data_IF_602179868192
#
_entry.id   IF_602179868192
#
_cell.length_a   1.000
_cell.length_b   1.000
_cell.length_c   1.000
_cell.angle_alpha   90.00
_cell.angle_beta   90.00
_cell.angle_gamma   90.00
#
_symmetry.space_group_name_H-M   'P 1'
#
loop_
_entity.id
_entity.type
_entity.pdbx_description
1 polymer ?
#
# COMPACT_ATOMS: atom_id res chain seq x y z
N UNK A 1 -21.88 -78.52 32.96
CA UNK A 1 -21.39 -77.06 32.31
C UNK A 1 -19.89 -76.95 32.75
N UNK A 2 -18.96 -77.17 32.18
CA UNK A 2 -17.53 -76.86 32.48
C UNK A 2 -17.00 -75.16 32.51
N UNK A 3 -16.94 -74.78 33.39
CA UNK A 3 -16.58 -73.71 33.72
C UNK A 3 -15.29 -73.26 33.00
N UNK A 4 -15.08 -72.38 32.18
CA UNK A 4 -13.96 -72.17 30.91
C UNK A 4 -12.99 -71.59 31.82
N UNK A 5 -11.70 -72.08 31.93
CA UNK A 5 -10.82 -71.68 32.67
C UNK A 5 -9.76 -70.86 32.28
N UNK A 6 -9.72 -69.18 32.40
CA UNK A 6 -8.95 -68.29 32.19
C UNK A 6 -8.34 -67.98 32.75
N UNK A 7 -6.82 -67.83 32.54
CA UNK A 7 -6.03 -67.01 33.83
C UNK A 7 -6.18 -65.25 33.43
N UNK A 8 -6.34 -65.30 34.37
CA UNK A 8 -6.75 -63.76 34.53
C UNK A 8 -6.17 -62.63 35.45
N UNK A 9 -4.69 -63.38 36.37
CA UNK A 9 -4.54 -62.95 37.07
C UNK A 9 -2.75 -62.29 36.43
N UNK A 10 -2.46 -62.33 34.90
CA UNK A 10 -1.85 -62.19 34.35
C UNK A 10 -0.74 -61.16 34.23
N UNK A 11 -1.84 -59.85 34.63
CA UNK A 11 -1.35 -58.59 34.04
C UNK A 11 -0.74 -58.17 32.73
N UNK A 12 -1.19 -59.10 31.49
CA UNK A 12 -0.97 -58.78 30.26
C UNK A 12 -1.90 -59.40 29.51
N UNK A 13 -2.65 -59.78 29.61
CA UNK A 13 -3.91 -59.95 29.88
C UNK A 13 -4.62 -61.87 29.76
N UNK A 14 -5.86 -61.59 29.81
CA UNK A 14 -6.64 -63.06 29.48
C UNK A 14 -6.29 -63.66 29.27
N UNK A 15 -5.70 -65.45 29.03
CA UNK A 15 -5.55 -66.03 28.81
C UNK A 15 -7.06 -67.26 28.58
N UNK A 16 -6.85 -67.89 27.59
CA UNK A 16 -7.66 -68.73 27.11
C UNK A 16 -7.57 -69.97 26.69
N UNK A 17 -8.08 -70.24 27.72
CA UNK A 17 -6.85 -72.34 27.97
C UNK A 17 -7.93 -73.35 27.02
N UNK A 18 -9.77 -73.05 26.98
CA UNK A 18 -9.57 -74.01 26.30
C UNK A 18 -9.74 -74.32 24.30
N UNK A 19 -8.99 -75.21 23.79
CA UNK A 19 -8.41 -75.40 22.97
C UNK A 19 -7.16 -74.40 22.58
N UNK A 20 -6.62 -74.34 23.68
CA UNK A 20 -5.01 -74.10 23.76
C UNK A 20 -4.22 -74.90 23.34
N UNK A 21 -2.99 -74.80 22.79
CA UNK A 21 -1.77 -75.32 23.05
C UNK A 21 -1.30 -74.57 24.33
N UNK A 22 -0.94 -75.51 25.34
CA UNK A 22 0.30 -75.46 26.40
C UNK A 22 1.61 -76.18 26.56
N UNK A 23 2.95 -75.28 26.43
CA UNK A 23 4.11 -76.75 26.05
C UNK A 23 4.40 -76.01 27.28
N UNK A 24 4.73 -76.92 28.43
CA UNK A 24 5.68 -76.74 29.53
C UNK A 24 6.85 -77.19 29.06
N UNK A 25 8.05 -76.77 29.65
CA UNK A 25 9.75 -77.10 29.48
C UNK A 25 10.59 -76.76 30.67
N UNK A 26 11.31 -77.57 31.33
CA UNK A 26 12.12 -77.38 32.27
C UNK A 26 11.42 -78.44 33.61
N UNK A 27 12.08 -78.07 34.43
CA UNK A 27 12.16 -78.75 35.72
C UNK A 27 10.84 -77.69 36.61
N UNK A 28 10.29 -78.47 38.14
CA UNK A 28 9.84 -77.53 39.06
C UNK A 28 10.80 -76.63 39.59
N UNK A 29 11.86 -76.59 39.82
CA UNK A 29 12.28 -75.23 39.91
C UNK A 29 12.68 -74.28 38.80
N UNK A 30 12.80 -74.53 38.04
CA UNK A 30 12.86 -73.41 36.60
C UNK A 30 12.08 -74.55 35.06
N UNK A 31 10.67 -73.56 35.35
CA UNK A 31 9.66 -73.73 34.10
C UNK A 31 9.32 -72.58 33.55
N UNK A 32 9.40 -72.67 32.28
CA UNK A 32 9.05 -71.99 31.02
C UNK A 32 7.48 -72.89 30.76
N UNK A 33 6.22 -72.04 31.11
CA UNK A 33 4.98 -72.66 30.39
C UNK A 33 4.19 -71.38 28.97
N UNK A 34 4.80 -71.69 28.00
CA UNK A 34 3.76 -70.68 26.81
C UNK A 34 2.78 -71.18 26.37
N UNK A 35 1.75 -70.42 26.55
CA UNK A 35 0.37 -70.96 26.22
C UNK A 35 0.07 -70.42 24.81
N UNK A 36 -0.40 -71.08 23.59
CA UNK A 36 -0.37 -70.57 22.70
C UNK A 36 -2.57 -70.36 22.24
N UNK A 37 -3.17 -69.61 22.14
CA UNK A 37 -4.49 -69.40 22.16
C UNK A 37 -5.81 -69.75 21.22
N UNK A 38 -6.29 -70.44 21.34
CA UNK A 38 -7.48 -70.45 20.17
C UNK A 38 -7.43 -69.40 19.18
N UNK A 39 -8.22 -69.35 17.95
CA UNK A 39 -8.59 -68.34 17.04
C UNK A 39 -9.77 -67.87 17.60
N UNK A 40 -10.30 -68.78 18.39
CA UNK A 40 -12.20 -68.27 18.75
C UNK A 40 -12.55 -68.39 20.14
N UNK A 41 -13.15 -67.96 20.76
CA UNK A 41 -13.47 -67.51 22.18
C UNK A 41 -14.90 -67.47 22.42
N UNK A 42 -15.83 -68.12 23.49
CA UNK A 42 -16.88 -68.19 23.88
C UNK A 42 -17.01 -67.28 24.82
N UNK A 43 -16.09 -66.90 25.67
CA UNK A 43 -16.09 -66.43 27.19
C UNK A 43 -14.86 -65.25 27.69
N UNK A 44 -14.31 -64.09 26.75
CA UNK A 44 -13.54 -62.94 26.85
C UNK A 44 -12.22 -63.01 26.55
N UNK A 45 -11.91 -64.56 26.71
CA UNK A 45 -10.33 -64.81 27.08
C UNK A 45 -9.57 -64.24 25.69
N UNK A 46 -8.39 -63.38 25.79
CA UNK A 46 -7.80 -63.28 24.61
C UNK A 46 -7.27 -65.01 23.28
N UNK A 47 -7.68 -64.33 22.51
CA UNK A 47 -7.98 -65.67 21.28
C UNK A 47 -6.58 -65.26 20.12
N UNK A 48 -6.06 -65.90 19.41
CA UNK A 48 -4.77 -65.62 18.26
C UNK A 48 -3.84 -65.08 18.92
N UNK A 49 -3.31 -65.48 20.59
CA UNK A 49 -1.90 -64.89 20.97
C UNK A 49 -1.50 -65.89 21.39
N UNK A 50 0.28 -65.19 21.85
CA UNK A 50 0.87 -66.19 22.81
C UNK A 50 1.37 -65.93 23.97
N UNK A 51 1.40 -66.31 25.26
CA UNK A 51 1.65 -66.00 26.25
C UNK A 51 2.99 -66.79 27.24
N UNK A 52 3.67 -65.97 27.31
CA UNK A 52 4.93 -67.07 28.02
C UNK A 52 4.93 -66.79 29.67
N UNK A 53 5.14 -67.65 30.26
CA UNK A 53 5.24 -68.04 31.72
C UNK A 53 6.86 -68.29 31.74
N UNK A 54 7.44 -67.56 32.57
CA UNK A 54 9.17 -67.79 32.83
C UNK A 54 9.17 -67.38 34.43
N UNK A 55 9.37 -68.53 35.02
CA UNK A 55 10.04 -68.98 36.18
C UNK A 55 11.64 -69.73 36.23
N UNK A 56 12.58 -68.64 36.57
CA UNK A 56 14.23 -69.37 36.82
C UNK A 56 14.89 -69.45 37.68
N UNK A 57 13.59 -70.10 38.90
CA UNK A 57 14.24 -70.74 39.89
C UNK A 57 14.97 -69.19 41.21
N UNK A 58 15.11 -69.64 42.47
CA UNK A 58 15.65 -68.89 43.46
C UNK A 58 16.19 -67.55 42.99
N UNK A 59 15.68 -66.22 43.16
CA UNK A 59 16.39 -64.89 42.75
C UNK A 59 15.83 -64.62 41.51
N UNK A 60 15.02 -64.91 40.63
CA UNK A 60 14.08 -63.98 39.79
C UNK A 60 12.95 -64.05 40.27
N UNK A 61 11.74 -62.90 39.90
CA UNK A 61 10.66 -62.78 39.47
C UNK A 61 9.91 -63.55 38.61
N UNK A 62 9.02 -64.22 38.69
CA UNK A 62 8.36 -65.24 37.84
C UNK A 62 7.16 -64.28 37.12
N UNK A 63 6.92 -64.66 36.18
CA UNK A 63 5.76 -63.69 35.63
C UNK A 63 5.38 -64.04 34.10
N UNK A 64 4.00 -63.82 33.56
CA UNK A 64 3.31 -63.45 32.58
C UNK A 64 4.35 -62.89 31.38
N UNK A 65 4.06 -62.59 30.04
CA UNK A 65 4.32 -61.91 28.92
C UNK A 65 3.55 -62.24 27.97
N UNK A 66 3.00 -61.09 27.20
CA UNK A 66 2.40 -61.35 25.60
C UNK A 66 3.28 -60.95 24.39
N UNK A 67 3.37 -62.18 23.83
CA UNK A 67 4.08 -61.88 22.49
C UNK A 67 3.28 -61.25 21.37
N UNK A 68 3.91 -60.20 20.61
CA UNK A 68 3.17 -59.53 19.99
C UNK A 68 2.93 -60.74 18.75
N UNK A 69 1.62 -60.85 18.01
CA UNK A 69 1.60 -61.30 16.69
C UNK A 69 1.42 -60.40 15.57
N UNK A 70 1.92 -61.15 14.22
CA UNK A 70 2.28 -60.35 13.12
C UNK A 70 1.44 -59.74 12.26
N UNK A 71 0.08 -59.84 12.48
CA UNK A 71 -0.79 -59.00 12.36
C UNK A 71 -2.23 -58.78 12.64
N UNK A 72 -2.88 -57.49 13.15
CA UNK A 72 -3.94 -56.67 13.42
C UNK A 72 -4.33 -56.80 14.73
N UNK A 73 -2.85 -56.93 16.15
CA UNK A 73 -2.69 -56.56 17.21
C UNK A 73 -3.00 -55.17 17.25
N UNK A 74 -3.71 -54.73 18.28
CA UNK A 74 -3.94 -53.19 18.69
C UNK A 74 -3.11 -52.84 20.13
N UNK A 75 -1.94 -52.34 19.84
CA UNK A 75 -1.28 -51.29 21.04
C UNK A 75 -2.13 -50.67 21.65
N UNK A 76 -2.19 -50.99 22.93
CA UNK A 76 -2.75 -49.76 24.05
C UNK A 76 -1.54 -49.54 24.74
N UNK A 77 -1.16 -48.04 25.10
CA UNK A 77 -0.65 -47.10 25.64
C UNK A 77 0.95 -46.61 24.35
N UNK A 78 2.11 -46.47 25.18
CA UNK A 78 2.80 -45.96 23.92
C UNK A 78 3.65 -46.73 23.65
N UNK A 79 4.68 -46.54 22.50
CA UNK A 79 5.40 -47.18 21.82
C UNK A 79 6.82 -46.23 21.75
N UNK A 80 7.70 -47.00 22.58
CA UNK A 80 8.94 -45.85 23.25
C UNK A 80 9.93 -46.68 21.77
N UNK A 81 10.87 -45.87 21.19
CA UNK A 81 12.43 -46.28 20.15
C UNK A 81 13.31 -45.87 21.04
N UNK A 82 13.76 -45.46 22.01
CA UNK A 82 14.53 -44.48 22.96
C UNK A 82 16.04 -45.07 22.72
N UNK A 83 16.23 -46.60 22.50
CA UNK A 83 17.23 -47.66 22.49
C UNK A 83 18.08 -47.61 21.03
N UNK A 84 16.92 -46.86 19.72
CA UNK A 84 17.91 -47.04 18.37
C UNK A 84 18.98 -46.70 18.51
N UNK A 85 20.05 -47.32 17.11
CA UNK A 85 21.06 -46.53 16.79
C UNK A 85 21.06 -45.36 16.07
N UNK A 86 22.28 -44.45 16.14
CA UNK A 86 22.03 -43.65 15.30
C UNK A 86 21.67 -44.08 13.53
N UNK A 87 21.47 -43.51 12.69
CA UNK A 87 21.79 -43.44 11.28
C UNK A 87 20.80 -44.94 10.71
N UNK A 88 19.93 -45.62 11.66
CA UNK A 88 19.32 -46.45 11.70
C UNK A 88 17.58 -45.53 12.12
N UNK A 89 16.87 -46.26 10.43
CA UNK A 89 15.34 -45.84 10.57
C UNK A 89 14.44 -46.65 11.80
N UNK A 90 14.40 -45.71 12.86
CA UNK A 90 13.19 -46.26 13.89
C UNK A 90 11.78 -46.91 13.35
N UNK A 91 11.14 -46.43 12.61
CA UNK A 91 9.90 -46.95 11.52
C UNK A 91 10.32 -46.45 10.26
N UNK A 92 9.56 -47.88 9.11
CA UNK A 92 9.73 -47.87 7.87
C UNK A 92 8.14 -47.95 7.34
N UNK A 93 7.62 -46.96 6.43
CA UNK A 93 6.33 -46.98 6.11
C UNK A 93 6.54 -47.20 4.69
N UNK A 94 7.08 -48.15 3.91
CA UNK A 94 7.10 -48.01 2.37
C UNK A 94 5.96 -48.89 1.86
N UNK A 95 5.57 -48.52 0.51
CA UNK A 95 4.66 -49.46 0.15
C UNK A 95 4.79 -49.70 -1.37
N UNK A 96 4.65 -50.88 -1.93
CA UNK A 96 5.02 -51.27 -3.05
C UNK A 96 3.92 -51.10 -3.97
N UNK A 97 2.65 -50.92 -4.16
CA UNK A 97 1.40 -50.76 -4.69
C UNK A 97 2.20 -49.28 -5.65
N UNK A 98 1.04 -49.43 -7.01
CA UNK A 98 1.20 -48.43 -8.43
C UNK A 98 1.87 -46.75 -7.87
N UNK A 99 2.64 -46.69 -8.74
CA UNK A 99 3.44 -45.40 -8.59
C UNK A 99 2.41 -43.91 -8.39
N UNK A 100 2.01 -43.20 -7.92
CA UNK A 100 1.44 -42.48 -7.59
C UNK A 100 0.29 -42.53 -7.09
N UNK A 101 -0.13 -43.70 -6.12
CA UNK A 101 -0.80 -43.97 -5.02
C UNK A 101 -0.71 -43.51 -4.15
N UNK A 102 -1.50 -42.76 -3.40
CA UNK A 102 -1.26 -42.28 -1.69
C UNK A 102 -1.53 -43.25 -1.45
N UNK A 103 -0.16 -42.81 -0.18
CA UNK A 103 -0.52 -43.61 0.90
C UNK A 103 -0.61 -42.93 2.43
N UNK A 104 -1.77 -43.54 3.09
CA UNK A 104 -2.03 -42.80 4.62
C UNK A 104 -1.05 -43.45 5.45
N UNK A 105 -0.58 -42.90 6.53
CA UNK A 105 0.33 -43.09 7.12
C UNK A 105 -0.08 -43.17 8.42
N UNK A 106 -1.01 -42.10 9.03
CA UNK A 106 -1.40 -41.91 10.18
C UNK A 106 -2.81 -41.43 10.31
N UNK A 107 -3.71 -41.68 11.08
CA UNK A 107 -4.93 -41.34 11.22
C UNK A 107 -5.46 -41.19 12.42
N UNK A 108 -5.87 -39.83 13.17
CA UNK A 108 -5.88 -39.15 15.01
C UNK A 108 -6.68 -38.22 14.43
N UNK A 109 -7.35 -37.89 15.99
CA UNK A 109 -8.17 -37.32 15.97
C UNK A 109 -7.92 -37.01 17.60
N UNK A 110 -8.76 -35.74 18.32
CA UNK A 110 -8.54 -35.71 20.03
C UNK A 110 -10.03 -36.58 20.57
N UNK A 111 -11.02 -36.70 19.95
CA UNK A 111 -11.98 -37.33 20.44
C UNK A 111 -13.23 -37.57 19.25
N UNK A 112 -14.44 -38.16 19.90
CA UNK A 112 -15.64 -38.34 19.10
C UNK A 112 -15.95 -37.10 18.52
N UNK A 113 -16.67 -37.24 17.66
CA UNK A 113 -16.73 -35.67 16.70
C UNK A 113 -15.78 -35.20 15.81
N UNK A 114 -14.70 -35.25 16.82
CA UNK A 114 -13.65 -34.16 16.55
C UNK A 114 -13.05 -34.41 14.85
N UNK A 115 -12.70 -33.01 14.52
CA UNK A 115 -11.59 -33.32 12.55
C UNK A 115 -11.31 -34.67 13.17
N UNK A 116 -11.28 -35.11 11.99
CA UNK A 116 -10.49 -36.50 11.83
C UNK A 116 -8.98 -35.85 10.66
N UNK A 117 -7.54 -36.11 11.48
CA UNK A 117 -6.51 -35.53 11.26
C UNK A 117 -6.05 -36.83 10.30
N UNK A 118 -5.01 -36.73 8.65
CA UNK A 118 -4.92 -37.73 8.16
C UNK A 118 -3.26 -36.61 7.65
N UNK A 119 -2.17 -38.40 8.05
CA UNK A 119 -0.52 -37.67 7.24
C UNK A 119 -1.02 -38.32 6.37
N UNK A 120 -0.21 -37.91 4.78
CA UNK A 120 -0.53 -38.50 3.70
C UNK A 120 0.94 -38.56 2.85
N UNK A 121 1.70 -39.06 2.61
CA UNK A 121 2.73 -39.44 1.31
C UNK A 121 2.08 -39.68 -0.05
N UNK A 122 1.74 -38.90 -1.41
CA UNK A 122 1.70 -39.10 -2.62
C UNK A 122 2.99 -38.52 -3.37
N UNK A 123 3.26 -39.17 -4.64
CA UNK A 123 4.12 -38.33 -5.63
C UNK A 123 5.40 -37.17 -5.76
N UNK A 124 5.52 -37.50 -4.66
CA UNK A 124 7.04 -36.29 -3.25
C UNK A 124 6.38 -35.47 -2.55
N UNK A 125 5.14 -35.31 -2.08
CA UNK A 125 4.06 -34.66 -1.36
C UNK A 125 4.16 -35.16 -0.17
N UNK A 126 4.32 -34.52 0.73
CA UNK A 126 4.05 -35.34 2.17
C UNK A 126 2.89 -33.99 2.69
N UNK A 127 1.47 -34.28 3.14
CA UNK A 127 0.64 -33.30 3.53
C UNK A 127 -0.44 -34.22 5.00
N UNK A 128 -0.44 -33.12 5.52
CA UNK A 128 -1.88 -32.87 6.05
C UNK A 128 -2.75 -32.59 5.95
N UNK A 129 -3.73 -32.91 6.33
CA UNK A 129 -5.01 -33.07 5.67
C UNK A 129 -6.69 -33.45 6.72
N UNK A 130 -7.61 -33.16 6.50
CA UNK A 130 -8.46 -33.45 7.88
C UNK A 130 -9.95 -33.92 6.51
N UNK A 131 -10.97 -34.29 7.14
CA UNK A 131 -12.10 -34.91 6.43
C UNK A 131 -12.00 -36.73 6.67
N UNK A 132 -13.36 -37.06 6.35
CA UNK A 132 -13.25 -38.75 6.22
C UNK A 132 -12.28 -39.33 5.35
N UNK A 133 -11.09 -39.11 4.49
CA UNK A 133 -10.10 -39.73 3.41
C UNK A 133 -9.09 -38.72 3.14
N UNK A 134 -8.73 -38.14 3.97
CA UNK A 134 -8.04 -36.99 3.32
C UNK A 134 -8.15 -36.22 2.53
N UNK A 135 -9.64 -35.84 2.44
CA UNK A 135 -10.73 -34.84 1.52
C UNK A 135 -10.03 -33.39 1.25
N UNK A 136 -9.11 -32.99 2.29
CA UNK A 136 -8.78 -31.17 2.62
C UNK A 136 -7.38 -31.36 2.79
N UNK A 137 -6.66 -31.01 2.03
CA UNK A 137 -5.45 -30.72 2.28
C UNK A 137 -5.02 -29.31 3.26
N UNK A 138 -4.64 -29.24 4.17
CA UNK A 138 -4.46 -28.52 5.34
C UNK A 138 -2.98 -27.66 5.21
N UNK A 139 -1.87 -28.82 4.84
CA UNK A 139 -0.92 -28.32 4.97
C UNK A 139 0.44 -29.58 4.30
N UNK A 140 1.20 -29.00 3.47
CA UNK A 140 1.55 -29.44 2.57
C UNK A 140 2.91 -29.00 2.09
N UNK A 141 4.37 -30.28 2.45
CA UNK A 141 5.60 -29.77 1.46
C UNK A 141 5.91 -30.90 0.29
N UNK A 142 6.47 -30.25 -0.80
CA UNK A 142 6.91 -30.74 -2.21
C UNK A 142 7.78 -30.33 -2.63
N UNK A 143 9.00 -31.40 -2.99
CA UNK A 143 9.87 -31.08 -3.57
C UNK A 143 9.27 -30.01 -5.18
N UNK A 144 8.04 -29.81 -5.66
CA UNK A 144 7.80 -29.12 -6.72
C UNK A 144 7.81 -27.99 -6.27
N UNK A 145 6.87 -27.42 -4.83
CA UNK A 145 6.22 -26.07 -4.64
C UNK A 145 6.97 -26.01 -3.43
N UNK A 146 7.79 -26.36 -2.65
CA UNK A 146 8.09 -26.14 -1.25
C UNK A 146 6.34 -25.98 -0.40
N UNK A 147 6.24 -25.40 0.62
CA UNK A 147 5.14 -25.26 1.30
C UNK A 147 4.01 -24.51 1.39
N UNK A 148 3.24 -25.27 1.67
CA UNK A 148 1.77 -24.60 0.96
C UNK A 148 0.88 -24.76 2.51
N UNK A 149 -0.01 -23.64 2.97
CA UNK A 149 -0.87 -23.72 3.95
C UNK A 149 -2.23 -23.17 3.05
N UNK A 150 -3.65 -23.75 3.77
CA UNK A 150 -4.29 -23.59 3.63
C UNK A 150 -5.39 -22.32 4.35
N UNK A 151 -4.53 -22.14 5.84
CA UNK A 151 -5.03 -20.94 6.52
C UNK A 151 -4.08 -20.19 6.73
N UNK A 152 -4.38 -18.93 7.57
CA UNK A 152 -3.59 -18.01 7.37
C UNK A 152 -2.40 -18.31 8.10
N UNK A 153 -1.03 -17.94 7.87
CA UNK A 153 0.80 -18.14 8.65
C UNK A 153 0.58 -16.68 9.53
N UNK A 154 0.57 -17.30 11.00
CA UNK A 154 0.90 -15.98 11.92
C UNK A 154 2.15 -16.62 12.36
N UNK A 155 2.79 -15.18 12.57
CA UNK A 155 4.20 -14.66 13.07
C UNK A 155 4.07 -14.09 14.30
N UNK A 156 4.72 -14.51 15.94
CA UNK A 156 4.88 -13.85 16.59
C UNK A 156 6.19 -12.87 16.95
N UNK A 157 6.92 -12.75 15.28
CA UNK A 157 8.00 -12.37 16.07
C UNK A 157 7.99 -11.11 15.55
N UNK A 158 8.89 -10.38 16.04
CA UNK A 158 8.92 -8.35 15.44
C UNK A 158 9.38 -8.76 13.70
N UNK A 159 10.24 -9.71 13.52
CA UNK A 159 10.64 -9.73 12.28
C UNK A 159 9.96 -11.10 11.77
N UNK A 160 8.48 -10.88 11.43
CA UNK A 160 7.99 -11.86 10.84
C UNK A 160 8.08 -12.69 9.90
N UNK A 161 8.09 -12.17 8.65
CA UNK A 161 8.34 -12.87 7.51
C UNK A 161 9.32 -12.45 6.65
N UNK A 162 10.53 -13.00 6.26
CA UNK A 162 11.57 -13.50 5.22
C UNK A 162 11.83 -13.81 4.34
N UNK A 163 12.56 -13.18 3.32
CA UNK A 163 12.89 -13.62 2.05
C UNK A 163 14.64 -13.40 1.64
N UNK A 164 15.44 -14.62 2.01
CA UNK A 164 16.55 -14.57 2.48
C UNK A 164 17.72 -15.29 0.76
N UNK A 165 17.58 -14.31 0.07
CA UNK A 165 18.31 -14.58 -1.11
C UNK A 165 19.03 -14.05 -1.64
N UNK A 166 20.34 -14.37 -2.52
CA UNK A 166 21.47 -13.39 -2.89
C UNK A 166 22.23 -13.08 -1.68
N UNK A 167 22.49 -11.50 -1.57
CA UNK A 167 23.87 -10.90 -0.84
C UNK A 167 22.76 -10.38 0.15
N UNK A 168 21.29 -10.01 0.03
CA UNK A 168 20.35 -9.09 0.50
C UNK A 168 19.46 -10.09 1.20
N UNK A 169 18.82 -9.71 2.59
CA UNK A 169 17.59 -10.38 3.23
C UNK A 169 16.77 -9.29 2.81
N UNK A 170 15.04 -9.51 2.36
CA UNK A 170 14.35 -8.72 2.67
C UNK A 170 13.50 -8.95 4.13
N UNK A 171 12.74 -8.50 4.54
CA UNK A 171 11.56 -8.72 5.66
C UNK A 171 10.84 -7.93 5.96
N UNK A 172 8.98 -8.43 6.48
CA UNK A 172 8.33 -7.21 6.84
C UNK A 172 8.62 -7.51 8.68
N UNK A 173 8.94 -6.55 9.00
CA UNK A 173 9.28 -6.09 10.31
C UNK A 173 7.82 -5.65 10.96
N UNK A 174 6.81 -5.87 11.69
CA UNK A 174 6.23 -4.91 13.07
C UNK A 174 6.72 -5.29 14.44
N UNK A 175 7.37 -3.82 14.58
CA UNK A 175 7.21 -3.65 16.21
C UNK A 175 6.72 -3.06 17.18
N UNK A 176 5.43 -3.04 16.84
CA UNK A 176 4.54 -2.70 17.89
C UNK A 176 3.75 -1.68 17.59
N UNK A 177 4.61 -0.51 16.73
CA UNK A 177 4.53 1.12 16.60
C UNK A 177 3.94 1.37 15.29
N UNK A 178 5.21 0.13 14.28
CA UNK A 178 5.01 0.37 13.03
C UNK A 178 5.39 -0.51 12.07
N UNK A 179 5.08 -1.06 10.85
CA UNK A 179 5.33 -1.95 10.31
C UNK A 179 6.29 -1.60 8.71
N UNK A 180 7.26 -2.06 8.47
CA UNK A 180 8.57 -1.61 7.36
C UNK A 180 8.65 -2.57 7.03
N UNK A 181 8.63 -2.61 5.83
CA UNK A 181 9.80 -3.60 5.04
C UNK A 181 11.21 -3.10 5.06
N UNK A 182 12.21 -3.82 5.01
CA UNK A 182 13.30 -3.98 5.41
C UNK A 182 14.34 -4.19 5.20
N UNK A 183 15.42 -4.35 4.85
CA UNK A 183 16.55 -4.53 4.02
C UNK A 183 17.70 -4.93 5.15
N UNK A 184 18.30 -5.94 5.06
CA UNK A 184 19.62 -6.62 5.48
C UNK A 184 20.92 -5.68 4.93
N UNK A 185 22.50 -5.85 5.59
CA UNK A 185 23.53 -5.34 5.07
C UNK A 185 23.61 -6.19 4.00
N UNK A 186 24.34 -5.63 3.04
CA UNK A 186 24.93 -6.69 2.10
C UNK A 186 25.85 -8.18 2.36
N UNK A 187 25.82 -9.41 2.57
CA UNK A 187 26.34 -10.82 2.49
C UNK A 187 25.75 -11.10 3.72
N UNK A 188 25.06 -10.28 4.02
CA UNK A 188 24.18 -11.08 5.58
C UNK A 188 22.53 -11.05 5.69
N UNK A 189 21.99 -11.71 4.44
CA UNK A 189 20.92 -12.04 4.45
C UNK A 189 20.05 -12.65 5.26
N UNK A 190 20.70 -12.98 6.72
CA UNK A 190 19.90 -13.59 7.63
C UNK A 190 20.48 -12.56 8.89
N UNK A 191 20.70 -11.64 8.62
CA UNK A 191 21.17 -10.43 9.76
C UNK A 191 19.93 -9.60 9.92
N UNK A 192 19.76 -8.17 10.93
CA UNK A 192 19.29 -7.06 11.06
C UNK A 192 19.27 -6.09 9.63
N UNK A 193 18.25 -5.60 10.06
CA UNK A 193 18.35 -4.23 9.10
C UNK A 193 19.05 -3.33 8.99
N UNK A 194 19.23 -2.38 8.29
CA UNK A 194 20.45 -2.12 7.98
C UNK A 194 19.54 -0.62 7.79
N UNK A 195 20.31 0.45 7.50
CA UNK A 195 19.85 2.12 7.65
C UNK A 195 18.40 2.54 6.69
N UNK A 196 18.09 1.73 5.90
CA UNK A 196 17.43 2.19 4.65
C UNK A 196 16.08 1.84 5.23
N UNK A 197 14.88 2.93 4.70
CA UNK A 197 13.71 2.52 5.38
C UNK A 197 12.83 2.96 3.84
N UNK A 198 13.06 1.89 2.89
CA UNK A 198 11.82 2.06 2.01
C UNK A 198 10.52 2.18 1.87
N UNK A 199 9.80 1.58 2.96
CA UNK A 199 8.12 1.95 2.94
C UNK A 199 8.05 1.62 4.65
N UNK A 200 7.59 2.74 5.18
CA UNK A 200 6.63 2.15 6.69
C UNK A 200 5.40 2.69 6.81
N UNK A 201 4.63 2.30 7.41
CA UNK A 201 3.37 1.74 7.79
C UNK A 201 3.34 2.12 9.43
N UNK A 202 2.43 3.80 9.70
CA UNK A 202 2.21 3.85 11.01
C UNK A 202 1.34 2.94 11.57
N UNK A 203 1.34 1.82 12.92
CA UNK A 203 0.32 1.28 12.46
C UNK A 203 -1.01 1.69 13.75
N UNK A 204 -0.98 2.87 14.29
CA UNK A 204 -2.08 3.65 14.83
C UNK A 204 -2.53 4.20 13.75
N UNK A 205 -2.45 4.96 12.93
CA UNK A 205 -3.54 6.15 11.74
C UNK A 205 -3.03 5.18 10.32
N UNK A 206 -2.29 3.99 10.01
CA UNK A 206 -2.34 3.71 8.69
C UNK A 206 -1.31 4.83 7.75
N UNK A 207 -0.52 5.73 7.99
CA UNK A 207 -0.07 6.38 7.35
C UNK A 207 1.06 6.07 6.96
N UNK A 208 1.02 6.22 5.72
CA UNK A 208 2.41 5.37 4.88
C UNK A 208 3.34 6.61 4.31
N UNK A 209 4.66 6.03 4.64
CA UNK A 209 5.66 7.43 4.28
C UNK A 209 6.98 6.14 3.60
N UNK A 210 7.79 7.05 2.57
CA UNK A 210 8.57 6.29 1.98
C UNK A 210 10.35 7.63 2.37
N UNK A 211 10.89 6.54 2.61
CA UNK A 211 12.36 7.09 3.36
C UNK A 211 13.11 7.52 2.13
N UNK A 212 13.55 7.10 0.91
CA UNK A 212 14.17 6.91 0.05
C UNK A 212 13.78 7.05 -1.53
N UNK A 213 13.29 8.00 -1.62
CA UNK A 213 12.38 8.11 -2.85
C UNK A 213 11.13 7.42 -3.18
N UNK A 214 10.98 7.66 -4.17
CA UNK A 214 9.49 7.25 -4.62
C UNK A 214 9.49 7.92 -6.28
N UNK A 215 9.33 6.66 -7.87
CA UNK A 215 9.88 6.27 -8.56
C UNK A 215 8.00 6.29 -9.14
N UNK A 216 7.53 7.24 -9.94
CA UNK A 216 6.22 6.54 -10.49
C UNK A 216 6.13 6.52 -11.82
N UNK A 217 5.17 5.96 -12.74
CA UNK A 217 5.07 5.48 -13.60
C UNK A 217 3.52 5.56 -13.70
N UNK A 218 3.13 6.54 -14.65
CA UNK A 218 1.71 6.57 -14.82
C UNK A 218 1.21 8.29 -13.96
N UNK A 219 0.33 7.83 -13.84
CA UNK A 219 -0.69 9.49 -12.93
C UNK A 219 -0.68 9.05 -11.46
N UNK A 220 -0.10 10.33 -11.15
CA UNK A 220 -0.04 10.48 -9.52
C UNK A 220 -1.86 11.15 -9.11
N UNK A 221 -2.63 10.42 -8.38
CA UNK A 221 -4.40 11.09 -8.16
C UNK A 221 -3.84 11.26 -6.63
N UNK A 222 -4.27 12.18 -6.21
CA UNK A 222 -4.44 12.42 -4.63
C UNK A 222 -5.79 13.69 -4.76
N UNK A 223 -6.52 13.33 -3.61
CA UNK A 223 -7.49 14.33 -3.42
C UNK A 223 -7.82 15.04 -2.67
N UNK A 224 -6.13 15.63 -2.49
CA UNK A 224 -6.31 17.10 -1.58
C UNK A 224 -5.31 17.92 -2.50
N UNK A 225 -3.90 17.30 -2.15
CA UNK A 225 -2.53 18.01 -2.19
C UNK A 225 -1.41 17.67 -2.69
N UNK A 226 -0.89 17.62 -3.88
CA UNK A 226 1.10 17.36 -4.24
C UNK A 226 1.61 18.30 -4.17
N UNK A 227 2.44 17.94 -2.83
CA UNK A 227 3.82 19.17 -2.33
C UNK A 227 4.40 18.72 -2.59
N UNK A 228 5.78 19.73 -2.54
CA UNK A 228 7.12 19.44 -3.25
C UNK A 228 7.70 20.28 -2.29
N UNK A 229 8.93 19.34 -1.97
CA UNK A 229 10.02 20.67 -0.88
C UNK A 229 9.63 20.49 0.58
N UNK A 230 10.92 20.52 1.60
CA UNK A 230 10.76 19.83 2.67
C UNK A 230 10.39 21.54 4.05
N UNK A 231 10.86 22.53 3.97
CA UNK A 231 10.84 23.74 4.93
C UNK A 231 9.35 24.53 4.29
N UNK A 232 9.17 24.69 2.45
CA UNK A 232 8.79 25.29 2.15
C UNK A 232 8.62 23.83 1.02
N UNK A 233 6.84 24.84 0.45
CA UNK A 233 6.03 23.74 -0.12
C UNK A 233 5.67 24.00 -1.43
N UNK A 234 6.00 24.14 -2.43
CA UNK A 234 5.80 23.92 -3.86
C UNK A 234 4.31 22.97 -3.70
N UNK A 235 2.93 23.53 -3.90
CA UNK A 235 1.69 22.99 -3.77
C UNK A 235 0.94 22.76 -5.00
N UNK A 236 -0.05 22.05 -5.52
CA UNK A 236 -1.07 21.66 -6.22
C UNK A 236 -1.82 21.07 -5.58
N UNK A 237 -3.10 22.14 -5.70
CA UNK A 237 -3.94 21.39 -5.15
C UNK A 237 -5.47 22.14 -5.78
N UNK A 238 -6.64 21.17 -5.16
CA UNK A 238 -7.65 21.46 -5.46
C UNK A 238 -8.51 21.89 -3.94
N UNK A 239 -9.23 22.69 -3.72
CA UNK A 239 -10.52 22.88 -2.80
C UNK A 239 -12.04 22.42 -3.20
N UNK A 240 -11.82 21.62 -4.67
CA UNK A 240 -13.16 20.63 -5.01
C UNK A 240 -14.52 22.00 -5.07
N UNK A 241 -14.81 23.33 -5.41
CA UNK A 241 -15.14 23.92 -5.45
C UNK A 241 -15.45 24.83 -6.21
N UNK A 242 -14.93 24.21 -7.68
CA UNK A 242 -14.82 24.67 -9.01
C UNK A 242 -16.45 24.10 -9.66
N UNK A 243 -16.25 24.78 -10.62
CA UNK A 243 -17.95 24.43 -11.71
C UNK A 243 -17.36 23.63 -12.78
N UNK A 244 -15.84 23.55 -13.21
CA UNK A 244 -15.33 23.01 -14.50
C UNK A 244 -14.09 22.61 -14.05
N UNK A 245 -13.26 21.69 -14.81
CA UNK A 245 -11.69 21.19 -14.63
C UNK A 245 -11.18 22.03 -14.77
N UNK A 246 -9.92 22.44 -14.38
CA UNK A 246 -9.11 23.67 -14.92
C UNK A 246 -7.35 22.56 -14.87
N UNK A 247 -6.62 22.91 -16.37
CA UNK A 247 -5.74 22.16 -16.81
C UNK A 247 -4.20 22.98 -17.22
N UNK A 248 -3.20 22.59 -16.14
CA UNK A 248 -2.07 23.05 -16.68
C UNK A 248 -1.38 22.41 -17.41
N UNK A 249 -1.66 22.44 -19.04
CA UNK A 249 -0.83 22.07 -20.48
C UNK A 249 0.64 21.75 -20.93
N UNK A 250 1.43 21.08 -21.44
CA UNK A 250 2.60 21.27 -21.74
C UNK A 250 2.26 20.87 -23.21
N UNK A 251 2.75 21.18 -24.20
CA UNK A 251 1.82 20.56 -25.47
C UNK A 251 2.52 21.36 -26.95
N UNK A 252 3.44 20.47 -28.06
CA UNK A 252 3.31 21.43 -29.17
C UNK A 252 3.82 20.74 -30.06
N UNK A 253 4.32 21.15 -31.22
CA UNK A 253 4.08 20.86 -32.82
C UNK A 253 5.34 21.78 -33.63
N UNK A 254 5.56 21.15 -34.84
CA UNK A 254 6.51 22.03 -35.54
C UNK A 254 6.13 23.41 -35.74
N UNK A 255 5.03 23.54 -35.42
CA UNK A 255 4.74 25.49 -36.19
C UNK A 255 4.37 25.99 -34.53
N UNK A 256 4.19 25.37 -33.11
CA UNK A 256 4.52 25.99 -32.36
C UNK A 256 5.22 24.79 -31.14
N UNK A 257 6.37 25.20 -31.09
CA UNK A 257 7.29 24.00 -30.90
C UNK A 257 7.13 23.78 -29.29
N UNK A 258 7.03 24.90 -28.17
CA UNK A 258 5.95 24.77 -26.98
C UNK A 258 5.51 25.75 -26.73
N UNK A 259 4.09 25.25 -25.96
CA UNK A 259 2.89 25.49 -25.37
C UNK A 259 2.77 25.18 -24.11
N UNK A 260 2.92 26.53 -23.06
CA UNK A 260 2.93 26.26 -21.78
C UNK A 260 1.15 27.12 -21.45
N UNK A 261 0.31 26.16 -20.70
CA UNK A 261 -1.04 26.71 -21.11
C UNK A 261 -2.02 26.17 -20.21
N UNK A 262 -2.80 27.00 -19.57
CA UNK A 262 -3.68 27.01 -18.12
C UNK A 262 -5.17 27.08 -19.13
N UNK A 263 -5.94 25.96 -19.22
CA UNK A 263 -7.14 26.18 -19.56
C UNK A 263 -8.35 25.39 -18.87
N UNK A 264 -9.42 25.58 -19.25
CA UNK A 264 -10.10 24.73 -19.04
C UNK A 264 -11.57 24.09 -20.62
N UNK A 265 -12.81 22.97 -19.76
CA UNK A 265 -13.34 22.62 -21.00
C UNK A 265 -13.45 23.59 -21.56
N UNK A 266 -14.01 24.94 -21.77
CA UNK A 266 -14.33 25.79 -22.27
C UNK A 266 -13.26 26.62 -23.52
N UNK A 267 -12.35 26.49 -22.69
CA UNK A 267 -10.96 26.87 -23.71
C UNK A 267 -9.82 27.48 -22.61
N UNK A 268 -8.37 28.29 -23.69
CA UNK A 268 -7.56 28.49 -23.07
C UNK A 268 -8.03 29.87 -22.15
N UNK A 269 -7.06 30.14 -21.13
CA UNK A 269 -7.38 31.20 -20.57
C UNK A 269 -5.99 31.96 -20.76
N UNK A 270 -4.68 31.15 -20.61
CA UNK A 270 -3.51 32.09 -21.30
C UNK A 270 -2.62 31.12 -21.26
N UNK A 271 -1.77 31.29 -22.10
CA UNK A 271 -0.04 30.62 -22.69
C UNK A 271 0.92 31.24 -22.57
N UNK A 272 1.98 30.99 -22.89
CA UNK A 272 3.33 30.81 -22.80
C UNK A 272 3.69 30.23 -24.11
N UNK A 273 4.24 30.60 -25.32
CA UNK A 273 4.51 29.98 -26.62
C UNK A 273 6.00 30.42 -26.70
N UNK A 274 7.12 28.93 -27.34
CA UNK A 274 7.77 29.54 -27.88
C UNK A 274 7.50 28.64 -29.47
N UNK A 275 7.91 30.14 -30.24
CA UNK A 275 8.17 30.19 -32.09
C UNK A 275 8.83 29.34 -32.19
N UNK A 276 8.69 28.90 -33.75
CA UNK A 276 9.76 28.38 -34.24
C UNK A 276 11.09 29.57 -34.47
N UNK A 277 10.95 30.93 -34.52
CA UNK A 277 11.81 31.75 -34.41
C UNK A 277 12.61 32.04 -33.37
N UNK A 278 12.47 31.46 -32.22
CA UNK A 278 12.77 31.30 -30.77
C UNK A 278 12.06 32.63 -30.28
N UNK A 279 11.49 33.46 -30.65
CA UNK A 279 10.60 34.48 -30.29
C UNK A 279 9.64 33.78 -28.98
N UNK A 280 9.25 34.61 -27.83
CA UNK A 280 8.15 33.87 -26.68
C UNK A 280 7.05 35.10 -27.06
N UNK A 281 5.70 34.17 -27.47
CA UNK A 281 4.38 35.05 -27.04
C UNK A 281 4.06 34.54 -25.75
N UNK A 282 3.29 35.56 -24.61
CA UNK A 282 2.95 35.41 -23.64
C UNK A 282 0.91 36.02 -24.45
N UNK A 283 0.16 35.40 -24.24
CA UNK A 283 -1.40 35.69 -24.59
C UNK A 283 -2.06 35.58 -23.55
N UNK A 284 -3.33 36.40 -23.54
CA UNK A 284 -4.18 36.35 -22.58
C UNK A 284 -5.20 36.18 -23.61
N UNK A 285 -6.66 35.24 -22.89
CA UNK A 285 -7.75 35.42 -23.79
C UNK A 285 -8.93 35.82 -23.00
N UNK A 286 -8.98 37.24 -22.66
CA UNK A 286 -9.79 38.41 -22.02
C UNK A 286 -8.84 39.27 -21.67
N UNK A 287 -9.38 40.08 -20.32
CA UNK A 287 -9.12 41.10 -19.73
C UNK A 287 -7.61 41.51 -18.92
N UNK A 288 -6.94 41.86 -19.00
CA UNK A 288 -5.96 42.22 -18.09
C UNK A 288 -6.35 42.92 -16.94
N UNK A 289 -6.24 43.01 -16.12
CA UNK A 289 -6.67 44.51 -14.71
C UNK A 289 -5.67 44.00 -14.04
N UNK A 290 -4.41 45.25 -13.51
CA UNK A 290 -3.36 45.20 -13.33
C UNK A 290 -4.05 45.65 -11.50
N UNK A 291 -3.89 45.65 -10.52
CA UNK A 291 -3.99 46.46 -9.42
C UNK A 291 -3.56 47.60 -9.30
N UNK A 292 -2.43 48.31 -10.09
CA UNK A 292 -2.14 49.80 -10.21
C UNK A 292 -1.73 50.01 -11.72
N UNK A 293 -2.74 50.90 -12.64
CA UNK A 293 -2.03 51.58 -14.01
C UNK A 293 -1.83 52.63 -13.25
N UNK A 294 -0.51 53.05 -12.32
CA UNK A 294 0.29 54.42 -12.29
C UNK A 294 1.28 54.52 -13.84
N UNK A 295 1.80 53.32 -14.35
CA UNK A 295 2.80 53.35 -15.21
C UNK A 295 1.99 53.14 -16.31
N UNK A 296 0.96 52.95 -16.80
CA UNK A 296 -0.16 53.24 -17.63
C UNK A 296 -0.53 55.11 -17.86
N UNK A 297 -1.49 55.04 -16.69
CA UNK A 297 -1.84 56.73 -16.07
C UNK A 297 -1.08 57.71 -16.67
N UNK A 298 0.63 57.51 -16.16
CA UNK A 298 1.40 58.18 -16.83
C UNK A 298 1.72 58.69 -18.21
N UNK A 299 0.89 57.68 -19.49
CA UNK A 299 1.38 57.78 -20.60
C UNK A 299 0.39 58.14 -21.43
N UNK A 300 -0.57 58.33 -20.91
CA UNK A 300 -2.06 58.69 -21.64
C UNK A 300 -2.72 59.99 -21.19
N UNK A 301 -3.07 61.25 -22.37
CA UNK A 301 -4.00 61.77 -22.22
C UNK A 301 -5.65 61.02 -21.53
N UNK A 302 -5.80 61.44 -20.29
CA UNK A 302 -6.88 61.06 -19.42
C UNK A 302 -8.63 62.04 -20.23
N UNK A 303 -8.08 63.05 -19.81
CA UNK A 303 -9.56 63.85 -20.38
C UNK A 303 -8.68 64.94 -20.97
N UNK A 304 -9.48 66.16 -21.49
CA UNK A 304 -9.51 67.38 -22.45
C UNK A 304 -10.53 68.45 -22.08
N UNK A 305 -9.86 69.94 -21.67
CA UNK A 305 -11.19 70.44 -21.38
C UNK A 305 -10.52 71.87 -21.32
N UNK A 306 -11.86 72.64 -21.49
CA UNK A 306 -11.05 74.02 -21.18
C UNK A 306 -11.06 74.83 -19.84
N UNK A 307 -10.43 75.70 -19.80
CA UNK A 307 -9.74 75.87 -17.70
C UNK A 307 -10.84 77.39 -17.80
N UNK A 308 -10.43 77.70 -16.49
CA UNK A 308 -10.70 79.59 -16.23
C UNK A 308 -11.33 80.26 -17.62
N UNK A 309 -12.18 80.60 -17.44
CA UNK A 309 -12.35 82.37 -18.32
C UNK A 309 -11.57 83.65 -17.62
N UNK A 310 -10.47 84.05 -18.95
CA UNK A 310 -9.56 85.36 -18.98
C UNK A 310 -10.40 86.14 -19.76
N UNK A 311 -10.28 87.41 -19.44
CA UNK A 311 -10.37 88.78 -19.98
C UNK A 311 -9.17 89.44 -20.55
N UNK A 312 -9.21 90.13 -21.74
CA UNK A 312 -8.34 91.57 -22.19
C UNK A 312 -9.80 92.34 -22.26
N UNK A 313 -8.97 93.07 -21.80
CA UNK A 313 -9.53 94.80 -21.77
C UNK A 313 -9.04 95.63 -22.34
N UNK A 314 -8.99 96.79 -23.71
CA UNK A 314 -8.38 98.02 -23.91
C UNK A 314 -8.72 98.79 -22.49
N UNK A 315 -7.27 99.85 -22.55
CA UNK A 315 -7.35 100.46 -21.41
C UNK A 315 -8.73 101.54 -21.47
N UNK A 316 -9.12 101.87 -22.96
CA UNK A 316 -10.24 102.94 -23.47
C UNK A 316 -11.35 101.81 -24.01
N UNK A 317 -12.15 102.81 -24.36
CA UNK A 317 -13.25 102.28 -25.88
C UNK A 317 -12.87 103.17 -26.82
N UNK A 318 -11.80 104.07 -27.16
CA UNK A 318 -11.18 105.23 -27.97
C UNK A 318 -10.05 104.50 -29.07
N UNK A 319 -9.57 103.44 -28.31
CA UNK A 319 -7.85 102.96 -28.79
C UNK A 319 -8.27 101.58 -29.97
N UNK A 320 -7.33 101.83 -30.54
CA UNK A 320 -7.00 100.67 -31.64
C UNK A 320 -6.32 99.71 -30.81
N UNK A 321 -6.80 98.50 -30.67
CA UNK A 321 -5.98 97.15 -29.77
C UNK A 321 -5.73 95.89 -30.68
N UNK A 322 -4.51 95.33 -30.26
CA UNK A 322 -4.76 93.75 -31.10
C UNK A 322 -4.45 93.30 -29.40
N UNK A 323 -4.49 91.86 -29.62
CA UNK A 323 -4.71 91.08 -28.60
C UNK A 323 -4.62 89.69 -29.20
N UNK A 324 -3.96 88.97 -29.34
CA UNK A 324 -3.35 87.49 -29.16
C UNK A 324 -3.70 86.18 -28.46
N UNK A 325 -4.76 85.52 -28.19
CA UNK A 325 -4.90 84.51 -26.99
C UNK A 325 -3.06 84.22 -26.79
N UNK A 326 -3.01 83.78 -25.27
CA UNK A 326 -2.09 83.84 -24.90
C UNK A 326 -1.76 82.17 -25.57
N UNK A 327 -0.48 81.69 -24.93
CA UNK A 327 -0.58 80.26 -25.88
C UNK A 327 -0.62 79.26 -24.88
N UNK A 328 -1.70 78.31 -25.61
CA UNK A 328 -2.26 77.33 -25.15
C UNK A 328 -4.08 77.73 -25.12
N UNK A 329 -4.87 78.79 -25.05
CA UNK A 329 -5.86 79.55 -24.85
C UNK A 329 -6.23 80.03 -26.32
N UNK A 330 -8.17 79.59 -26.22
CA UNK A 330 -8.57 79.97 -27.52
C UNK A 330 -9.56 80.81 -27.15
N UNK A 331 -10.26 81.81 -27.88
CA UNK A 331 -11.25 83.07 -27.61
C UNK A 331 -12.67 81.73 -27.27
N UNK A 332 -12.81 82.58 -26.24
CA UNK A 332 -14.17 81.69 -25.85
C UNK A 332 -15.57 83.32 -25.25
N UNK A 333 -15.14 84.01 -26.29
CA UNK A 333 -16.43 85.27 -26.30
C UNK A 333 -15.79 86.62 -26.70
N UNK A 334 -16.65 87.39 -26.98
CA UNK A 334 -16.19 88.90 -27.05
C UNK A 334 -17.14 89.32 -26.11
N UNK A 335 -16.67 90.99 -26.02
CA UNK A 335 -17.16 91.94 -25.51
C UNK A 335 -17.55 93.35 -26.20
N UNK A 336 -18.90 93.24 -26.47
CA UNK A 336 -19.34 94.37 -27.48
C UNK A 336 -19.92 95.02 -26.19
N UNK A 337 -19.54 96.67 -27.00
CA UNK A 337 -20.03 98.20 -25.72
C UNK A 337 -20.38 99.59 -26.75
N UNK A 338 -21.49 99.66 -26.29
CA UNK A 338 -21.75 101.32 -26.85
C UNK A 338 -20.37 102.43 -26.84
N UNK A 339 -20.10 103.21 -27.57
CA UNK A 339 -19.29 104.16 -27.64
C UNK A 339 -20.12 105.37 -27.40
N UNK A 340 -21.23 105.95 -27.54
CA UNK A 340 -21.93 107.20 -27.42
C UNK A 340 -22.80 107.45 -28.79
N UNK A 341 -23.02 108.50 -28.88
CA UNK A 341 -24.21 109.01 -30.35
C UNK A 341 -23.27 109.15 -31.66
N UNK A 342 -24.13 108.57 -32.19
CA UNK A 342 -23.20 108.32 -33.89
C UNK A 342 -22.36 107.62 -34.32
N UNK A 343 -21.92 106.37 -33.51
CA UNK A 343 -20.99 105.72 -33.67
C UNK A 343 -21.39 104.12 -33.68
N UNK A 344 -20.50 103.44 -34.51
CA UNK A 344 -20.49 101.97 -34.35
C UNK A 344 -20.38 100.76 -33.10
N UNK A 345 -20.78 99.90 -32.65
CA UNK A 345 -20.43 99.11 -32.03
C UNK A 345 -18.55 98.87 -31.41
N UNK A 346 -18.71 98.80 -30.49
CA UNK A 346 -16.75 98.36 -30.11
C UNK A 346 -16.80 97.24 -29.79
N UNK A 347 -15.60 96.31 -30.42
CA UNK A 347 -15.24 95.22 -29.29
C UNK A 347 -14.64 95.52 -28.04
N UNK A 348 -14.64 95.85 -26.82
CA UNK A 348 -14.53 96.24 -25.24
C UNK A 348 -13.46 95.32 -24.89
N UNK A 349 -13.61 93.92 -25.10
CA UNK A 349 -12.64 92.98 -25.00
C UNK A 349 -13.00 91.47 -25.64
N UNK A 350 -12.01 90.90 -24.88
CA UNK A 350 -12.22 89.36 -25.34
C UNK A 350 -12.40 88.17 -24.42
N UNK A 351 -13.17 87.33 -24.19
CA UNK A 351 -12.47 86.32 -23.25
C UNK A 351 -11.64 84.99 -23.87
N UNK A 352 -11.10 84.59 -23.13
CA UNK A 352 -10.14 83.34 -23.77
C UNK A 352 -9.93 82.37 -22.42
N UNK A 353 -9.83 81.05 -22.91
CA UNK A 353 -9.73 80.29 -22.00
C UNK A 353 -8.87 79.20 -22.54
N UNK A 354 -7.89 78.88 -20.93
CA UNK A 354 -6.50 77.68 -21.87
C UNK A 354 -7.41 76.36 -22.03
N UNK A 355 -6.70 75.72 -23.04
CA UNK A 355 -7.28 74.26 -23.47
C UNK A 355 -6.09 73.73 -21.88
N UNK A 356 -6.73 72.89 -21.92
CA UNK A 356 -5.94 71.33 -20.28
C UNK A 356 -6.56 70.24 -20.81
N UNK A 357 -5.24 69.61 -20.45
CA UNK A 357 -5.06 67.66 -20.47
C UNK A 357 -4.89 67.61 -19.42
N UNK A 358 -5.45 66.61 -19.05
CA UNK A 358 -5.12 65.44 -18.14
C UNK A 358 -4.38 64.50 -18.09
N UNK A 359 -3.31 64.13 -17.02
CA UNK A 359 -2.39 63.59 -17.42
C UNK A 359 -1.57 62.95 -16.26
N UNK A 360 -1.94 61.50 -15.65
CA UNK A 360 -1.56 61.28 -14.37
C UNK A 360 -1.91 61.97 -13.47
N UNK A 361 -3.41 62.29 -13.18
CA UNK A 361 -3.76 62.72 -11.87
C UNK A 361 -3.64 64.67 -12.05
N UNK A 362 -3.12 65.51 -12.84
CA UNK A 362 -2.59 66.59 -13.18
C UNK A 362 -3.15 66.99 -14.40
N UNK A 363 -4.08 68.48 -14.04
CA UNK A 363 -3.95 69.45 -15.17
C UNK A 363 -2.94 70.05 -15.63
N UNK A 364 -2.26 70.04 -17.27
CA UNK A 364 -1.70 70.94 -17.74
C UNK A 364 -2.47 71.84 -18.65
N UNK A 365 -1.69 72.75 -18.92
CA UNK A 365 -2.13 74.09 -19.96
C UNK A 365 -1.71 73.30 -21.09
N UNK A 366 -1.88 73.26 -21.95
CA UNK A 366 -1.68 73.07 -23.70
C UNK A 366 -0.50 74.05 -24.13
N UNK A 367 0.37 73.74 -24.90
CA UNK A 367 1.18 74.67 -25.47
C UNK A 367 0.73 75.10 -27.09
N UNK A 368 0.93 76.35 -27.06
CA UNK A 368 0.98 77.33 -28.63
C UNK A 368 2.50 76.97 -29.07
N UNK A 369 2.62 76.32 -30.46
CA UNK A 369 3.90 76.56 -31.06
C UNK A 369 3.60 77.49 -32.39
#
# INVERSE_FOLDING_TARGET
MQNNKIITDTGCGDIHLAGCVVEVMGTKSAITIRVTTPTTSSGGGTTSAQFTYINHGDGYSPGWRRDWNRQGDSMTGTINQDGGSQNAYMSTALCSGTRGGKKYLRKFRGGEGDTIWHETVQGGVIRWATGNNDAQEELSLSSAYGLRSRGEITSLSANGLRIAYGNYGFFIRNDGGSTYLMLTASGDKFGTWNGLRPLTINNANGGVSMGHGLSVTGDIVSSTKVRAGSGKKFTVSSSNTSTKEAAFNLWGNSSRPVVAELGDDAGWHFYSQRNTDNSITFAVNGQVSPSNYGNFDSRYVRDIRLGGAATYKPANNGMTWTHQAPSGCVYSGIIVQDTGSNSADNIGGVYYRPVQKYINGTWYNVAQV
#
